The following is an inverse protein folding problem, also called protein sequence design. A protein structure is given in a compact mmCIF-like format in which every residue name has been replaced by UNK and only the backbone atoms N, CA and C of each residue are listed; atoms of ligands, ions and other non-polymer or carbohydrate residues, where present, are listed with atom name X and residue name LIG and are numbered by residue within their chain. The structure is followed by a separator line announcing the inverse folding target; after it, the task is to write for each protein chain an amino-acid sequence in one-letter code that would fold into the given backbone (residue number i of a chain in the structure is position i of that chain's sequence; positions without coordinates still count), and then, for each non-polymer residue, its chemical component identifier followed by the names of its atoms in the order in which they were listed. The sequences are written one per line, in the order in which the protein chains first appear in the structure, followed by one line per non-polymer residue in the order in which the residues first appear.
data_IF_805686558540
#
_entry.id   IF_805686558540
#
_cell.length_a   1.000
_cell.length_b   1.000
_cell.length_c   1.000
_cell.angle_alpha   90.00
_cell.angle_beta   90.00
_cell.angle_gamma   90.00
#
_symmetry.space_group_name_H-M   'P 1'
#
loop_
_entity.id
_entity.type
_entity.pdbx_description
1 polymer ?
#
# COMPACT_ATOMS: atom_id res chain seq x y z
N UNK A 1 -15.61 -2.02 31.56
CA UNK A 1 -15.24 -1.08 29.98
C UNK A 1 -14.04 -2.21 29.74
N UNK A 2 -13.93 -2.74 28.09
CA UNK A 2 -13.09 -3.01 27.62
C UNK A 2 -12.00 -2.79 27.68
N UNK A 3 -10.37 -3.46 27.89
CA UNK A 3 -9.24 -2.57 26.99
C UNK A 3 -9.26 -2.50 25.77
N UNK A 4 -9.35 -1.21 25.28
CA UNK A 4 -8.88 -0.87 24.26
C UNK A 4 -7.80 -0.57 23.82
N UNK A 5 -7.16 -1.47 22.42
CA UNK A 5 -5.52 -1.53 21.94
C UNK A 5 -5.98 -1.24 20.27
N UNK A 6 -5.27 -0.04 20.16
CA UNK A 6 -5.44 0.74 18.65
C UNK A 6 -3.77 1.33 18.43
N UNK A 7 -3.02 0.92 17.35
CA UNK A 7 -2.02 2.01 16.86
C UNK A 7 -2.20 3.39 16.83
N UNK A 8 -1.08 3.76 17.04
CA UNK A 8 -1.07 5.40 16.80
C UNK A 8 -0.36 5.96 15.79
N UNK A 9 -0.90 6.83 14.98
CA UNK A 9 -0.19 7.42 13.40
C UNK A 9 0.78 8.61 13.92
N UNK A 10 1.21 7.63 14.60
CA UNK A 10 2.95 8.37 14.65
C UNK A 10 4.18 7.65 14.50
N UNK A 11 5.16 7.59 13.51
CA UNK A 11 6.21 6.49 13.30
C UNK A 11 7.05 6.56 14.39
N UNK A 12 7.61 5.25 14.80
CA UNK A 12 9.05 5.39 15.82
C UNK A 12 9.74 3.84 15.33
N UNK A 13 10.38 5.33 14.47
CA UNK A 13 11.26 4.18 13.41
C UNK A 13 10.71 2.65 12.82
N UNK A 14 9.96 3.16 12.19
CA UNK A 14 9.10 1.71 11.29
C UNK A 14 10.07 2.09 9.69
N UNK A 15 10.07 0.69 9.08
CA UNK A 15 10.74 0.53 7.79
C UNK A 15 9.99 0.15 7.42
N UNK A 16 10.05 0.78 5.90
CA UNK A 16 8.23 0.70 4.96
C UNK A 16 8.66 0.28 3.56
N UNK A 17 8.06 -0.53 2.64
CA UNK A 17 8.61 -0.88 1.46
C UNK A 17 7.47 -0.52 0.59
N UNK A 18 7.41 0.17 -0.12
CA UNK A 18 6.34 0.78 -1.28
C UNK A 18 6.42 -0.04 -2.28
N UNK A 19 5.89 -0.98 -3.04
CA UNK A 19 5.50 -1.58 -4.17
C UNK A 19 5.12 -1.21 -4.93
N UNK A 20 5.20 -0.45 -6.06
CA UNK A 20 4.55 0.03 -6.83
C UNK A 20 4.28 -0.06 -8.30
N UNK A 21 3.34 -0.07 -9.23
CA UNK A 21 3.01 -0.68 -10.28
C UNK A 21 3.62 0.74 -11.40
N UNK A 22 4.52 0.33 -12.61
CA UNK A 22 4.27 1.15 -12.94
C UNK A 22 3.38 1.75 -14.28
N UNK A 23 2.38 0.83 -14.30
CA UNK A 23 1.26 0.63 -15.36
C UNK A 23 0.22 1.89 -14.90
N UNK A 24 -0.77 2.36 -15.40
CA UNK A 24 -1.52 4.09 -15.11
C UNK A 24 -0.77 4.77 -14.55
N UNK A 25 0.90 5.11 -14.64
CA UNK A 25 1.81 5.25 -13.93
C UNK A 25 1.32 6.88 -13.33
N UNK A 26 0.88 8.19 -13.96
CA UNK A 26 0.14 9.31 -13.87
C UNK A 26 -0.77 9.37 -12.53
N UNK A 27 -1.84 8.31 -12.24
CA UNK A 27 -1.99 7.65 -10.98
C UNK A 27 -1.24 7.66 -9.90
N UNK A 28 -0.17 6.10 -10.18
CA UNK A 28 0.14 5.73 -9.38
C UNK A 28 1.24 6.24 -8.63
N UNK A 29 2.08 7.62 -9.69
CA UNK A 29 2.85 8.35 -9.00
C UNK A 29 2.35 9.47 -7.72
N UNK A 30 1.22 9.68 -7.88
CA UNK A 30 0.45 10.66 -7.67
C UNK A 30 0.08 9.48 -6.20
N UNK A 31 0.11 8.64 -6.05
CA UNK A 31 -0.21 7.81 -4.81
C UNK A 31 1.02 7.67 -3.99
N UNK A 32 2.12 7.01 -4.83
CA UNK A 32 3.62 7.14 -4.26
C UNK A 32 3.45 8.78 -3.65
N UNK A 33 3.72 9.59 -4.14
CA UNK A 33 3.81 11.22 -3.51
C UNK A 33 3.32 10.97 -2.75
N UNK A 34 2.12 10.78 -2.47
CA UNK A 34 0.82 10.56 -1.09
C UNK A 34 1.86 9.98 0.08
N UNK A 35 1.57 8.88 -0.34
CA UNK A 35 2.28 8.28 0.21
C UNK A 35 3.44 8.20 1.44
N UNK A 36 4.72 8.52 0.72
CA UNK A 36 5.98 8.87 0.58
C UNK A 36 6.19 10.04 1.71
N UNK A 37 5.23 11.20 1.52
CA UNK A 37 5.22 12.43 2.11
C UNK A 37 4.27 12.20 3.34
N UNK A 38 3.59 11.40 3.27
CA UNK A 38 2.29 10.40 4.89
C UNK A 38 3.31 10.11 5.69
N UNK A 39 4.27 9.39 5.38
CA UNK A 39 4.91 8.43 6.12
C UNK A 39 6.14 9.88 6.64
N UNK A 40 6.94 10.37 6.09
CA UNK A 40 7.70 11.43 6.54
C UNK A 40 7.20 12.20 7.08
N UNK A 41 5.85 13.04 6.99
CA UNK A 41 5.14 13.89 8.20
C UNK A 41 4.56 13.51 9.51
N UNK A 42 4.51 11.99 9.21
CA UNK A 42 4.07 11.43 10.35
C UNK A 42 5.71 10.64 11.55
N UNK A 43 6.47 11.36 10.79
CA UNK A 43 7.75 10.92 11.74
C UNK A 43 9.05 9.46 11.11
N UNK A 44 8.96 9.30 10.05
CA UNK A 44 9.41 8.23 9.16
C UNK A 44 10.67 8.79 8.72
N UNK A 45 11.40 8.16 8.26
CA UNK A 45 13.04 8.97 8.14
C UNK A 45 13.17 8.35 6.53
N UNK A 46 13.29 9.12 5.88
CA UNK A 46 13.32 8.85 4.13
C UNK A 46 14.58 7.75 3.56
N UNK A 47 15.00 7.57 4.51
CA UNK A 47 16.33 6.44 4.44
C UNK A 47 15.72 5.06 5.05
N UNK A 48 14.52 4.98 5.57
CA UNK A 48 13.71 3.76 6.08
C UNK A 48 12.36 3.78 5.30
N UNK A 49 12.14 4.19 3.80
CA UNK A 49 11.27 4.28 3.15
C UNK A 49 12.08 3.80 1.47
N UNK A 50 11.75 2.44 1.10
CA UNK A 50 12.44 1.71 0.01
C UNK A 50 10.70 1.70 -1.26
N UNK A 51 11.00 2.50 -2.09
CA UNK A 51 10.66 2.30 -3.39
C UNK A 51 10.49 1.61 -4.76
N UNK A 52 9.86 0.28 -4.15
CA UNK A 52 10.27 -0.96 -4.98
C UNK A 52 9.44 -0.62 -6.33
N UNK A 53 9.88 -0.62 -8.06
CA UNK A 53 9.11 -0.83 -8.88
C UNK A 53 8.85 -1.91 -9.77
N UNK A 54 7.36 -2.49 -9.77
CA UNK A 54 6.84 -3.66 -10.93
C UNK A 54 6.30 -2.89 -11.76
N UNK A 55 6.06 -4.18 -13.15
CA UNK A 55 5.36 -3.77 -14.62
C UNK A 55 4.01 -3.09 -14.02
N UNK A 56 2.98 -4.20 -13.53
CA UNK A 56 1.59 -4.12 -13.39
C UNK A 56 1.28 -4.46 -12.52
N UNK A 57 0.05 -4.31 -11.51
CA UNK A 57 -0.43 -4.97 -10.33
C UNK A 57 -0.31 -5.75 -10.28
N UNK A 58 -0.62 -6.89 -11.33
CA UNK A 58 -0.27 -8.59 -11.06
C UNK A 58 0.98 -8.95 -10.58
N UNK A 59 2.01 -8.19 -10.79
CA UNK A 59 3.34 -8.59 -10.30
C UNK A 59 3.19 -7.64 -8.93
N UNK A 60 2.76 -7.42 -8.37
CA UNK A 60 2.86 -6.69 -6.78
C UNK A 60 2.95 -8.11 -5.91
N UNK A 61 2.00 -9.07 -5.62
CA UNK A 61 1.91 -9.83 -5.05
C UNK A 61 3.06 -10.83 -4.74
N UNK A 62 4.03 -11.24 -5.36
CA UNK A 62 5.19 -11.73 -5.58
C UNK A 62 6.41 -10.51 -4.92
N UNK A 63 6.74 -9.31 -5.25
CA UNK A 63 7.16 -8.57 -4.92
C UNK A 63 6.69 -8.29 -3.09
N UNK A 64 5.78 -7.82 -2.96
CA UNK A 64 5.13 -7.81 -1.41
C UNK A 64 5.68 -9.29 -0.39
N UNK A 65 5.55 -10.05 -0.97
CA UNK A 65 5.62 -11.32 -0.38
C UNK A 65 7.55 -11.76 -0.20
N UNK A 66 8.51 -11.11 -1.18
CA UNK A 66 10.07 -11.13 -1.07
C UNK A 66 10.34 -9.95 0.39
N UNK A 67 9.36 -8.64 -0.28
CA UNK A 67 9.67 -8.41 0.58
C UNK A 67 9.16 -8.31 1.98
N UNK A 68 8.33 -8.75 2.20
CA UNK A 68 7.97 -9.21 3.58
C UNK A 68 8.60 -10.00 4.45
N UNK A 69 9.15 -11.07 3.61
CA UNK A 69 9.87 -12.11 3.77
C UNK A 69 11.41 -11.90 4.30
N UNK A 70 11.65 -10.91 3.50
CA UNK A 70 13.05 -10.39 4.04
C UNK A 70 13.69 -9.73 5.49
N UNK A 71 12.81 -9.78 6.30
CA UNK A 71 12.94 -9.19 7.76
C UNK A 71 13.94 -7.84 7.80
N UNK A 72 13.61 -7.24 6.58
CA UNK A 72 13.98 -6.03 6.07
C UNK A 72 13.09 -4.54 6.56
N UNK A 73 11.72 -4.92 6.29
CA UNK A 73 10.83 -4.28 6.90
C UNK A 73 9.14 -4.61 7.83
N UNK A 74 9.25 -3.05 8.27
CA UNK A 74 8.09 -3.64 9.11
C UNK A 74 6.43 -3.48 8.76
N UNK A 75 6.51 -2.44 7.30
CA UNK A 75 5.29 -2.80 6.63
C UNK A 75 5.39 -2.47 5.24
N UNK A 76 4.83 -3.41 4.34
CA UNK A 76 4.46 -3.15 2.57
C UNK A 76 3.52 -2.34 2.49
N UNK A 77 3.44 -1.70 1.50
CA UNK A 77 2.03 -0.86 0.86
C UNK A 77 2.52 -1.33 -0.59
N UNK A 78 1.40 -1.68 -1.22
CA UNK A 78 1.07 -2.15 -2.15
C UNK A 78 0.31 -1.04 -2.81
N UNK A 79 0.65 -0.37 -3.97
CA UNK A 79 0.29 0.83 -4.91
C UNK A 79 0.08 0.42 -6.21
N UNK A 80 -0.93 0.91 -6.88
CA UNK A 80 -1.46 0.66 -8.12
C UNK A 80 -2.59 1.29 -8.74
N UNK A 81 -2.93 0.99 -9.54
CA UNK A 81 -4.30 1.00 -10.41
C UNK A 81 -4.39 0.48 -11.84
N UNK A 82 -6.11 -0.22 -11.77
CA UNK A 82 -6.27 -0.97 -12.28
C UNK A 82 -7.31 -0.85 -13.05
N UNK A 83 -7.61 -0.14 -14.13
CA UNK A 83 -8.86 0.44 -14.70
C UNK A 83 -9.70 0.05 -15.52
N UNK A 84 -10.80 -0.33 -15.60
CA UNK A 84 -11.80 -1.32 -15.87
C UNK A 84 -11.73 -0.78 -17.39
N UNK A 85 -11.50 -2.04 -18.57
CA UNK A 85 -11.65 -1.78 -20.17
C UNK A 85 -12.77 -2.40 -20.57
N UNK A 86 -12.58 -3.29 -21.67
CA UNK A 86 -13.51 -3.67 -22.70
C UNK A 86 -13.79 -5.34 -22.47
N UNK A 87 -12.56 -6.10 -21.55
CA UNK A 87 -12.93 -7.12 -21.46
C UNK A 87 -12.71 -7.23 -19.77
N UNK A 88 -12.97 -8.81 -19.25
CA UNK A 88 -12.56 -9.51 -18.27
C UNK A 88 -11.37 -9.68 -17.81
N UNK A 89 -9.88 -8.79 -18.12
CA UNK A 89 -8.91 -8.80 -18.03
C UNK A 89 -9.04 -8.26 -16.77
N UNK A 90 -9.78 -7.18 -16.58
CA UNK A 90 -9.66 -6.44 -15.00
C UNK A 90 -10.25 -7.05 -13.81
N UNK A 91 -10.66 -8.00 -14.05
CA UNK A 91 -11.14 -9.07 -12.92
C UNK A 91 -10.22 -9.62 -12.61
N UNK A 92 -9.38 -10.39 -13.54
CA UNK A 92 -8.36 -11.41 -12.95
C UNK A 92 -7.12 -10.66 -12.32
N UNK A 93 -7.01 -8.88 -13.35
CA UNK A 93 -5.88 -8.30 -12.64
C UNK A 93 -5.87 -7.72 -11.16
N UNK A 94 -7.33 -6.93 -11.41
CA UNK A 94 -7.71 -6.18 -9.81
C UNK A 94 -7.75 -7.57 -8.83
N UNK A 95 -8.53 -8.59 -9.17
CA UNK A 95 -9.04 -9.96 -7.90
C UNK A 95 -7.39 -10.29 -7.74
N UNK A 96 -6.42 -10.69 -8.48
CA UNK A 96 -5.31 -11.94 -7.67
C UNK A 96 -4.46 -10.51 -7.33
N UNK A 97 -4.13 -9.64 -7.62
CA UNK A 97 -3.51 -8.37 -6.84
C UNK A 97 -4.09 -8.34 -5.48
N UNK A 98 -5.43 -8.02 -5.33
CA UNK A 98 -5.99 -8.35 -3.75
C UNK A 98 -5.98 -9.51 -3.26
N UNK A 99 -5.82 -10.40 -3.65
CA UNK A 99 -6.27 -11.64 -3.47
C UNK A 99 -4.87 -12.17 -2.92
N UNK A 100 -3.42 -12.11 -3.84
CA UNK A 100 -2.10 -12.13 -3.47
C UNK A 100 -1.47 -10.99 -2.08
N UNK A 101 -1.96 -9.86 -1.71
CA UNK A 101 -1.27 -8.71 -1.56
C UNK A 101 -2.22 -9.13 0.25
N UNK A 102 -3.53 -9.95 0.43
CA UNK A 102 -4.16 -10.26 1.95
C UNK A 102 -3.34 -11.58 1.83
N UNK A 103 -3.07 -12.69 0.72
CA UNK A 103 -2.37 -13.44 1.26
C UNK A 103 -0.80 -13.25 1.98
N UNK A 104 -0.34 -12.19 1.51
CA UNK A 104 1.21 -12.09 2.19
C UNK A 104 0.71 -12.09 3.28
N UNK A 105 0.15 -10.69 3.45
CA UNK A 105 -0.07 -9.80 4.90
C UNK A 105 -0.28 -11.45 6.18
N UNK A 106 -1.10 -12.12 5.83
CA UNK A 106 -1.98 -13.36 6.54
C UNK A 106 -0.35 -14.24 6.87
N UNK A 107 0.11 -14.57 5.88
CA UNK A 107 1.14 -15.77 5.77
C UNK A 107 2.62 -14.86 6.52
N UNK A 108 2.98 -13.59 6.31
CA UNK A 108 3.98 -13.21 6.68
C UNK A 108 4.23 -12.82 7.93
N UNK A 109 2.80 -12.22 9.14
CA UNK A 109 3.00 -12.07 9.68
C UNK A 109 3.16 -9.70 9.96
N UNK A 110 3.70 -9.53 8.74
CA UNK A 110 3.77 -8.26 8.55
C UNK A 110 3.02 -7.85 7.87
N UNK A 111 2.52 -6.70 7.83
CA UNK A 111 1.43 -5.59 7.45
C UNK A 111 1.47 -5.49 6.16
N UNK A 112 0.74 -5.84 5.07
CA UNK A 112 0.89 -5.59 3.81
C UNK A 112 0.10 -4.69 3.69
N UNK A 113 -0.25 -3.64 2.79
CA UNK A 113 -1.73 -2.66 3.30
C UNK A 113 -1.92 -2.91 1.91
N UNK A 114 -3.00 -2.77 1.28
CA UNK A 114 -3.90 -2.60 -0.42
C UNK A 114 -4.03 -1.60 -0.01
N UNK A 115 -3.27 -1.03 -1.29
CA UNK A 115 -3.19 0.35 -2.16
C UNK A 115 -3.54 0.40 -3.66
N UNK A 116 -4.05 0.00 -3.89
CA UNK A 116 -4.52 -0.57 -5.58
C UNK A 116 -5.51 -0.04 -5.94
N UNK A 117 -6.15 1.25 -6.55
CA UNK A 117 -6.80 1.50 -7.31
C UNK A 117 -8.10 0.50 -7.85
N UNK A 118 -8.95 0.08 -7.94
CA UNK A 118 -9.54 -0.71 -8.73
C UNK A 118 -11.10 0.13 -9.00
N UNK A 119 -10.92 0.69 -10.47
CA UNK A 119 -12.09 1.82 -10.84
C UNK A 119 -12.69 1.09 -11.98
N UNK A 120 -13.81 2.81 -12.29
CA UNK A 120 -14.52 2.05 -14.08
C UNK A 120 -13.94 2.98 -14.49
N UNK A 121 -13.50 3.82 -14.33
CA UNK A 121 -13.03 5.05 -15.32
C UNK A 121 -11.69 6.13 -15.07
N UNK A 122 -11.01 6.64 -15.89
CA UNK A 122 -9.88 7.31 -15.37
C UNK A 122 -10.11 8.62 -14.22
N UNK A 123 -11.28 9.19 -14.63
CA UNK A 123 -12.01 10.35 -13.54
C UNK A 123 -11.66 9.78 -12.19
N UNK A 124 -12.69 8.34 -12.14
CA UNK A 124 -12.54 8.14 -10.88
C UNK A 124 -11.47 7.47 -9.77
N UNK A 125 -10.76 7.27 -10.87
CA UNK A 125 -8.94 6.85 -10.40
C UNK A 125 -8.18 8.52 -9.70
N UNK A 126 -8.66 9.37 -10.80
CA UNK A 126 -7.81 11.06 -10.74
C UNK A 126 -8.49 11.21 -8.99
N UNK A 127 -9.98 10.71 -9.03
CA UNK A 127 -10.80 11.51 -7.50
C UNK A 127 -10.34 10.80 -6.78
N UNK A 128 -9.44 9.70 -6.48
CA UNK A 128 -8.99 8.62 -5.55
C UNK A 128 -7.47 8.98 -4.99
N UNK A 129 -6.39 9.61 -6.13
CA UNK A 129 -5.14 9.89 -6.14
C UNK A 129 -4.44 11.49 -6.19
N UNK A 130 -5.70 12.24 -5.25
CA UNK A 130 -5.30 13.57 -4.64
C UNK A 130 -6.28 14.28 -5.39
N UNK A 131 -7.54 14.22 -5.86
CA UNK A 131 -8.34 14.50 -6.58
C UNK A 131 -9.42 14.60 -5.32
N UNK A 132 -11.10 15.03 -5.76
CA UNK A 132 -12.11 15.33 -4.84
C UNK A 132 -12.33 14.26 -3.55
N UNK A 133 -11.90 12.93 -3.56
CA UNK A 133 -12.18 11.79 -2.91
C UNK A 133 -10.78 11.80 -1.67
N UNK A 134 -9.89 12.85 -1.88
CA UNK A 134 -8.33 12.51 -1.07
C UNK A 134 -7.27 11.69 -2.00
N UNK A 135 -6.70 10.78 -1.45
CA UNK A 135 -5.26 10.02 -1.95
C UNK A 135 -5.41 8.72 -1.56
N UNK A 136 -5.55 8.02 -1.88
CA UNK A 136 -5.10 6.27 -1.37
C UNK A 136 -3.77 6.36 -1.18
N UNK A 137 -2.62 6.78 -1.52
CA UNK A 137 -1.60 6.73 -1.33
C UNK A 137 -1.39 6.94 0.38
N UNK A 138 -1.82 8.57 0.54
CA UNK A 138 -2.33 9.10 2.05
C UNK A 138 -2.94 8.06 2.73
N UNK A 139 -3.75 7.25 2.39
CA UNK A 139 -4.31 6.51 3.45
C UNK A 139 -3.95 5.45 3.79
N UNK A 140 -2.70 4.88 2.43
CA UNK A 140 -2.32 3.53 2.51
C UNK A 140 -1.37 3.55 4.13
N UNK A 141 -0.65 4.52 3.26
CA UNK A 141 0.70 4.97 4.33
C UNK A 141 0.33 5.45 5.66
N UNK A 142 -0.74 5.90 6.12
CA UNK A 142 -1.59 6.16 7.35
C UNK A 142 -1.99 4.86 8.39
N UNK A 143 -2.54 3.77 7.14
CA UNK A 143 -2.77 2.44 7.79
C UNK A 143 -1.75 1.20 8.04
N UNK A 144 -0.17 1.78 7.35
CA UNK A 144 1.05 0.98 7.73
C UNK A 144 1.41 1.50 8.68
N UNK A 145 1.58 2.86 9.23
CA UNK A 145 2.24 3.55 10.49
C UNK A 145 1.51 2.87 11.79
N UNK A 146 -0.25 2.79 11.71
CA UNK A 146 -1.20 2.17 12.69
C UNK A 146 -1.01 0.73 13.05
N UNK A 147 -0.82 -0.17 12.03
CA UNK A 147 -0.87 -1.15 11.90
C UNK A 147 0.74 -1.84 12.44
N UNK A 148 1.87 -0.98 12.18
CA UNK A 148 2.79 -1.32 12.78
C UNK A 148 2.90 -1.17 14.54
N UNK A 149 2.39 0.15 14.62
CA UNK A 149 2.38 0.17 16.37
C UNK A 149 1.46 -0.70 16.88
N UNK A 150 0.48 -0.87 16.21
CA UNK A 150 -0.90 -1.64 17.22
C UNK A 150 -0.10 -3.38 17.09
N UNK A 151 0.64 -3.91 15.82
CA UNK A 151 1.13 -5.16 15.63
C UNK A 151 2.39 -5.53 17.18
N UNK A 152 3.09 -4.64 16.86
CA UNK A 152 4.03 -4.36 17.83
C UNK A 152 3.36 -4.07 19.62
N UNK A 153 2.52 -3.90 19.66
CA UNK A 153 1.81 -3.60 21.43
C UNK A 153 1.12 -4.97 21.56
N UNK A 154 0.81 -6.39 20.30
CA UNK A 154 0.01 -6.93 20.94
C UNK A 154 1.02 -8.41 20.89
N UNK A 155 2.86 -7.83 20.77
CA UNK A 155 3.98 -8.95 20.97
C UNK A 155 4.04 -8.55 22.72
#
# INVERSE_FOLDING_TARGET
MPRILEGNLVDKGGRYAIVASRFNGVIVEALVAGAVDTLIRHGAEDANIDLIRVPGAFEIGVVCKKAAESGDYDAVIALGCVIRGGTAHFEYVAGEAAKSVGAVGMSSGVPVIFGVLTTESMEQATDRAGGKMGNKGVEAALSAIEMVDLLRKLE
#
